data_IF_976461554156
#
_entry.id   IF_976461554156
#
_cell.length_a   1.000
_cell.length_b   1.000
_cell.length_c   1.000
_cell.angle_alpha   90.00
_cell.angle_beta   90.00
_cell.angle_gamma   90.00
#
_symmetry.space_group_name_H-M   'P 1'
#
loop_
_entity.id
_entity.type
_entity.pdbx_description
1 polymer ?
#
# COMPACT_ATOMS: atom_id res chain seq x y z
N UNK A 1 -22.18 4.85 16.33
CA UNK A 1 -20.52 5.80 16.66
C UNK A 1 -20.41 5.70 18.15
N UNK A 2 -18.92 5.89 18.47
CA UNK A 2 -18.63 5.97 19.78
C UNK A 2 -19.46 6.63 20.75
N UNK A 3 -19.96 7.73 20.06
CA UNK A 3 -21.04 8.73 20.95
C UNK A 3 -22.38 8.24 21.06
N UNK A 4 -22.63 7.41 20.46
CA UNK A 4 -23.78 6.88 20.26
C UNK A 4 -25.14 7.72 19.46
N UNK A 5 -25.03 8.51 18.78
CA UNK A 5 -25.37 9.62 18.21
C UNK A 5 -25.69 9.22 16.49
N UNK A 6 -25.11 7.72 16.09
CA UNK A 6 -25.47 7.59 14.72
C UNK A 6 -25.40 5.97 15.27
N UNK A 7 -26.37 5.16 14.31
CA UNK A 7 -26.45 3.70 14.39
C UNK A 7 -25.43 3.17 13.94
N UNK A 8 -25.47 1.92 14.11
CA UNK A 8 -23.94 0.86 14.06
C UNK A 8 -24.28 0.70 13.02
N UNK A 9 -23.52 1.24 11.64
CA UNK A 9 -23.80 0.62 10.12
C UNK A 9 -22.83 -0.05 9.66
N UNK A 10 -21.90 -0.54 10.90
CA UNK A 10 -20.81 -1.49 10.58
C UNK A 10 -21.05 -2.62 11.27
N UNK A 11 -21.42 -4.03 11.11
CA UNK A 11 -21.44 -4.99 11.32
C UNK A 11 -20.75 -5.33 12.67
N UNK A 12 -19.20 -5.62 12.18
CA UNK A 12 -17.91 -6.10 12.43
C UNK A 12 -17.89 -5.24 13.44
N UNK A 13 -17.89 -3.82 13.81
CA UNK A 13 -17.77 -2.82 14.60
C UNK A 13 -18.06 -3.02 16.10
N UNK A 14 -17.35 -3.49 17.38
CA UNK A 14 -17.67 -3.66 18.36
C UNK A 14 -17.44 -2.51 19.01
N UNK A 15 -18.06 -1.18 18.87
CA UNK A 15 -17.64 -0.07 19.79
C UNK A 15 -18.06 -0.12 21.94
N UNK A 16 -18.88 -1.51 21.99
CA UNK A 16 -18.54 -2.04 23.46
C UNK A 16 -16.86 -1.86 23.48
N UNK A 17 -16.90 -2.81 23.00
CA UNK A 17 -14.95 -3.47 23.80
C UNK A 17 -14.00 -2.26 24.39
N UNK A 18 -14.08 -1.08 22.85
CA UNK A 18 -13.39 0.19 23.45
C UNK A 18 -14.00 0.75 24.37
N UNK A 19 -15.31 0.99 24.20
CA UNK A 19 -15.72 1.71 25.56
C UNK A 19 -15.34 1.51 26.63
N UNK A 20 -15.69 0.12 27.51
CA UNK A 20 -15.19 -0.34 28.33
C UNK A 20 -14.08 -0.68 28.84
N UNK A 21 -12.97 -0.07 27.94
CA UNK A 21 -11.69 -0.28 28.41
C UNK A 21 -11.29 1.22 29.43
N UNK A 22 -12.09 2.48 29.25
CA UNK A 22 -12.69 3.57 29.35
C UNK A 22 -13.16 3.83 30.97
N UNK A 23 -14.06 2.66 31.15
CA UNK A 23 -15.07 2.94 32.09
C UNK A 23 -15.86 1.82 32.14
N UNK A 24 -16.32 0.93 33.11
CA UNK A 24 -17.57 0.16 33.21
C UNK A 24 -18.86 0.63 32.91
N UNK A 25 -19.06 1.16 32.95
CA UNK A 25 -20.01 2.39 32.97
C UNK A 25 -20.49 3.16 31.49
N UNK A 26 -21.71 2.46 30.58
CA UNK A 26 -21.33 3.05 29.65
C UNK A 26 -21.45 4.36 29.17
N UNK A 27 -22.24 5.18 30.05
CA UNK A 27 -22.72 6.64 29.92
C UNK A 27 -21.74 7.39 29.82
N UNK A 28 -20.61 6.90 30.81
CA UNK A 28 -19.55 7.03 31.48
C UNK A 28 -18.52 7.33 30.52
N UNK A 29 -18.11 6.31 30.20
CA UNK A 29 -16.99 5.76 28.92
C UNK A 29 -17.24 6.81 28.15
N UNK A 30 -18.67 7.07 27.48
CA UNK A 30 -18.86 7.48 26.33
C UNK A 30 -18.67 8.98 26.81
N UNK A 31 -18.82 9.68 28.21
CA UNK A 31 -18.56 11.38 28.56
C UNK A 31 -17.31 11.15 28.36
N UNK A 32 -16.38 10.71 29.08
CA UNK A 32 -14.74 10.05 28.85
C UNK A 32 -13.97 10.43 27.03
N UNK A 33 -14.94 8.99 26.35
CA UNK A 33 -14.45 9.14 25.35
C UNK A 33 -14.26 11.03 24.39
N UNK A 34 -15.76 11.72 24.83
CA UNK A 34 -16.28 12.69 24.22
C UNK A 34 -15.05 13.75 24.50
N UNK A 35 -14.60 13.89 25.95
CA UNK A 35 -13.46 14.76 26.26
C UNK A 35 -12.51 14.55 25.41
N UNK A 36 -12.18 13.14 25.58
CA UNK A 36 -10.97 13.00 25.04
C UNK A 36 -10.56 13.13 23.75
N UNK A 37 -11.52 13.15 22.38
CA UNK A 37 -11.85 13.69 21.37
C UNK A 37 -11.45 15.23 21.50
N UNK A 38 -12.49 15.92 22.01
CA UNK A 38 -12.26 17.36 22.16
C UNK A 38 -11.09 18.43 22.58
N UNK A 39 -10.42 17.51 23.21
CA UNK A 39 -8.75 17.61 24.33
C UNK A 39 -8.03 17.33 23.31
N UNK A 40 -8.64 16.37 22.00
CA UNK A 40 -6.97 16.12 20.92
C UNK A 40 -7.54 16.02 19.65
N UNK A 41 -8.24 16.96 19.38
CA UNK A 41 -8.71 17.91 17.95
C UNK A 41 -7.31 17.83 17.13
N UNK A 42 -6.25 18.30 17.59
CA UNK A 42 -5.21 18.44 16.97
C UNK A 42 -4.21 17.43 16.87
N UNK A 43 -4.71 16.20 17.38
CA UNK A 43 -3.36 15.16 17.72
C UNK A 43 -3.17 14.86 16.40
N UNK A 44 -1.63 14.41 15.96
CA UNK A 44 -1.30 13.76 14.87
C UNK A 44 -1.80 12.09 15.18
N UNK A 45 -1.99 11.89 13.33
CA UNK A 45 -2.47 10.37 13.34
C UNK A 45 -0.90 10.05 13.38
N UNK A 46 -0.82 9.34 14.21
CA UNK A 46 0.49 8.20 14.32
C UNK A 46 1.34 7.34 13.07
N UNK A 47 1.57 8.22 11.96
CA UNK A 47 1.87 7.60 10.87
C UNK A 47 2.93 6.47 10.66
N UNK A 48 4.08 7.04 11.66
CA UNK A 48 5.45 5.97 12.18
C UNK A 48 5.27 4.99 12.32
N UNK A 49 4.19 4.96 13.78
CA UNK A 49 4.01 3.67 14.48
C UNK A 49 3.46 2.76 14.02
N UNK A 50 2.05 2.97 12.69
CA UNK A 50 1.17 1.89 12.52
C UNK A 50 2.53 1.22 11.46
N UNK A 51 2.81 -0.53 11.76
CA UNK A 51 3.61 -1.45 11.12
C UNK A 51 2.44 -1.65 10.00
N UNK A 52 3.39 -1.28 8.36
CA UNK A 52 2.63 -1.45 7.50
C UNK A 52 1.09 -0.91 7.64
N UNK A 53 0.66 0.46 7.69
CA UNK A 53 -0.63 0.94 7.86
C UNK A 53 -1.78 0.13 7.96
N UNK A 54 -1.83 -1.06 8.43
CA UNK A 54 -2.40 -1.94 9.17
C UNK A 54 -3.17 -2.83 10.62
N UNK A 55 -1.54 -2.28 11.42
CA UNK A 55 -1.92 -2.85 12.79
C UNK A 55 -0.51 -1.78 13.31
N UNK A 56 -1.41 -1.68 14.98
CA UNK A 56 -0.29 -0.13 15.66
C UNK A 56 -0.45 -1.70 16.91
N UNK A 57 0.68 -1.24 17.60
CA UNK A 57 0.60 -1.68 18.81
C UNK A 57 2.20 -2.35 19.53
N UNK A 58 2.28 -3.13 20.29
CA UNK A 58 3.59 -3.76 20.77
C UNK A 58 4.47 -4.67 20.00
N UNK A 59 5.67 -4.66 19.74
CA UNK A 59 6.60 -5.82 18.71
C UNK A 59 5.71 -6.96 18.75
N UNK A 60 5.46 -7.39 20.29
CA UNK A 60 4.99 -8.91 20.34
C UNK A 60 3.49 -9.09 19.32
N UNK A 61 2.42 -8.08 19.69
CA UNK A 61 1.34 -7.85 18.37
C UNK A 61 1.71 -8.10 17.39
N UNK A 62 2.30 -6.87 16.68
CA UNK A 62 3.25 -7.35 15.23
C UNK A 62 3.48 -8.03 15.06
N UNK A 63 4.27 -9.13 15.41
CA UNK A 63 4.87 -10.45 15.25
C UNK A 63 3.79 -11.88 14.90
N UNK A 64 2.66 -11.51 15.56
CA UNK A 64 1.19 -11.86 15.71
C UNK A 64 0.58 -11.74 14.40
N UNK A 65 0.32 -10.64 13.72
CA UNK A 65 -0.29 -10.05 12.39
C UNK A 65 0.52 -10.67 11.44
N UNK A 66 1.86 -10.49 11.44
CA UNK A 66 3.06 -10.41 10.63
C UNK A 66 2.45 -12.40 10.11
N UNK A 67 2.56 -13.36 11.23
CA UNK A 67 2.72 -14.68 11.38
C UNK A 67 0.61 -15.45 10.51
N UNK A 68 -0.04 -14.08 10.46
CA UNK A 68 -1.30 -14.14 10.33
C UNK A 68 -1.39 -13.82 8.83
N UNK A 69 -0.54 -12.87 8.50
CA UNK A 69 -0.78 -12.47 6.90
C UNK A 69 0.45 -13.57 6.08
N UNK A 70 1.49 -14.44 6.76
CA UNK A 70 1.85 -15.06 6.27
C UNK A 70 1.12 -16.50 6.01
N UNK A 71 0.14 -16.74 6.90
CA UNK A 71 -0.40 -18.02 6.43
C UNK A 71 -1.53 -17.49 5.25
N UNK A 72 -1.69 -16.52 5.13
CA UNK A 72 -3.01 -16.00 4.26
C UNK A 72 -2.17 -16.29 2.57
N UNK A 73 -1.06 -16.83 2.87
CA UNK A 73 -0.23 -16.39 1.52
C UNK A 73 -0.50 -15.01 0.42
N UNK A 74 -0.04 -15.55 -0.75
CA UNK A 74 -0.24 -14.39 -1.80
C UNK A 74 -1.70 -15.11 -2.40
N UNK A 75 -2.56 -14.31 -2.54
CA UNK A 75 -3.84 -14.18 -2.82
C UNK A 75 -4.02 -12.94 -4.30
N UNK A 76 -3.96 -13.89 -5.16
CA UNK A 76 -4.45 -12.62 -6.66
C UNK A 76 -5.00 -11.66 -6.45
N UNK A 77 -6.34 -11.76 -5.31
CA UNK A 77 -7.46 -11.06 -5.46
C UNK A 77 -7.46 -10.30 -4.24
N UNK A 78 -6.34 -10.01 -3.34
CA UNK A 78 -6.12 -9.74 -2.04
C UNK A 78 -5.13 -8.63 -2.48
N UNK A 79 -5.37 -6.98 -2.63
CA UNK A 79 -4.56 -6.32 -2.62
C UNK A 79 -3.43 -5.69 -2.00
N UNK A 80 -2.66 -6.71 -2.17
CA UNK A 80 -0.84 -6.93 -1.19
C UNK A 80 -0.72 -4.33 -0.90
N UNK A 81 -1.38 -4.74 0.30
CA UNK A 81 -0.96 -3.08 0.94
C UNK A 81 0.35 -2.74 0.43
N UNK A 82 0.74 -1.48 -0.06
CA UNK A 82 1.96 -1.28 -0.35
C UNK A 82 2.78 -0.63 0.47
N UNK A 83 3.73 -0.90 0.96
CA UNK A 83 4.59 -0.60 2.13
C UNK A 83 6.06 0.06 2.14
N UNK A 84 6.29 0.87 1.23
CA UNK A 84 7.46 1.71 0.84
C UNK A 84 7.14 2.47 0.63
N UNK A 85 8.15 3.59 0.28
CA UNK A 85 8.35 5.21 0.19
C UNK A 85 7.19 5.44 -1.13
N UNK A 86 6.33 5.89 -1.06
CA UNK A 86 5.24 5.94 -2.05
C UNK A 86 6.52 7.11 -3.18
N UNK A 87 6.05 6.55 -4.31
CA UNK A 87 6.45 7.37 -5.46
C UNK A 87 5.55 8.41 -6.26
N UNK A 88 5.47 9.04 -6.89
CA UNK A 88 4.82 9.06 -7.44
C UNK A 88 4.54 8.89 -9.09
N UNK A 89 3.85 8.07 -9.75
CA UNK A 89 4.41 7.44 -11.13
C UNK A 89 4.84 7.96 -12.15
N UNK A 90 5.37 9.63 -11.94
CA UNK A 90 5.98 10.58 -12.99
C UNK A 90 7.56 10.23 -12.21
N UNK A 91 7.70 10.66 -10.64
CA UNK A 91 9.14 10.04 -10.63
C UNK A 91 9.93 8.78 -10.81
N UNK A 92 8.98 7.74 -10.68
CA UNK A 92 9.42 6.30 -11.27
C UNK A 92 9.71 6.62 -12.68
N UNK A 93 8.78 7.13 -13.60
CA UNK A 93 9.16 7.09 -15.14
C UNK A 93 10.33 7.91 -15.07
N UNK A 94 10.67 8.98 -14.55
CA UNK A 94 11.67 10.00 -14.38
C UNK A 94 12.94 8.85 -14.14
N UNK A 95 12.88 8.75 -12.86
CA UNK A 95 14.28 7.75 -12.40
C UNK A 95 14.40 6.64 -13.59
N UNK A 96 13.31 5.87 -13.91
CA UNK A 96 13.66 4.71 -15.48
C UNK A 96 14.51 5.40 -16.23
N UNK A 97 13.53 6.68 -16.93
CA UNK A 97 14.23 7.33 -18.12
C UNK A 97 15.89 7.62 -18.26
N UNK A 98 16.03 8.19 -16.72
CA UNK A 98 17.57 8.58 -15.90
C UNK A 98 18.42 7.32 -16.05
N UNK A 99 17.90 6.05 -15.26
CA UNK A 99 18.78 5.02 -15.52
C UNK A 99 19.18 4.89 -16.65
N UNK A 100 18.39 4.45 -17.62
CA UNK A 100 18.65 3.51 -19.17
C UNK A 100 19.07 4.55 -19.79
N UNK A 101 18.54 6.12 -19.80
CA UNK A 101 19.11 6.92 -21.00
C UNK A 101 17.68 7.00 -21.92
N UNK A 102 17.16 7.16 -21.65
CA UNK A 102 15.58 7.06 -22.55
C UNK A 102 14.60 7.91 -22.37
N UNK A 103 13.58 8.70 -23.34
CA UNK A 103 12.71 8.93 -23.10
C UNK A 103 11.24 8.52 -22.50
N UNK A 104 10.34 9.32 -21.92
CA UNK A 104 9.17 9.13 -21.77
C UNK A 104 8.27 7.93 -22.29
N UNK A 105 8.50 8.54 -24.06
CA UNK A 105 7.59 7.85 -24.80
C UNK A 105 8.16 6.22 -25.08
N UNK A 106 9.42 6.20 -24.84
CA UNK A 106 10.07 4.60 -25.34
C UNK A 106 9.65 3.58 -24.22
N UNK A 107 10.02 4.53 -22.52
CA UNK A 107 9.38 4.22 -21.55
C UNK A 107 8.12 3.66 -21.39
N UNK A 108 7.41 4.44 -22.15
CA UNK A 108 5.59 4.18 -22.42
C UNK A 108 5.16 3.08 -22.98
N UNK A 109 6.01 2.92 -24.05
CA UNK A 109 5.54 2.36 -25.73
C UNK A 109 5.23 1.57 -25.71
N UNK A 110 3.68 1.47 -25.61
CA UNK A 110 2.92 -0.56 -26.17
C UNK A 110 3.76 -1.15 -27.33
N UNK A 111 4.81 -2.08 -26.73
CA UNK A 111 5.42 -2.37 -27.56
C UNK A 111 5.97 -4.10 -27.23
N UNK A 112 5.43 -5.13 -27.52
CA UNK A 112 5.92 -6.13 -27.36
C UNK A 112 7.32 -6.45 -27.22
N UNK A 113 7.35 -7.18 -25.91
CA UNK A 113 9.17 -7.03 -25.40
C UNK A 113 9.70 -5.79 -24.86
N UNK A 114 8.76 -4.60 -24.61
CA UNK A 114 9.42 -3.65 -24.39
C UNK A 114 10.09 -4.07 -22.69
N UNK A 115 11.07 -3.90 -22.30
CA UNK A 115 11.23 -4.44 -21.30
C UNK A 115 11.27 -3.07 -20.11
N UNK A 116 11.67 -1.95 -20.75
CA UNK A 116 11.90 -0.54 -19.68
C UNK A 116 9.98 -0.34 -19.45
N UNK A 117 9.23 -0.62 -19.97
CA UNK A 117 8.24 -0.63 -19.67
C UNK A 117 7.22 -1.60 -18.91
N UNK A 118 7.48 -2.85 -18.59
CA UNK A 118 7.40 -3.74 -18.09
C UNK A 118 8.24 -3.19 -16.78
N UNK A 119 9.27 -3.04 -16.56
CA UNK A 119 10.25 -2.38 -15.59
C UNK A 119 9.53 -1.41 -14.66
N UNK A 120 8.74 -0.27 -15.41
CA UNK A 120 8.08 0.71 -15.00
C UNK A 120 6.61 0.08 -14.58
N UNK A 121 6.22 -0.46 -15.15
CA UNK A 121 4.74 -0.91 -14.93
C UNK A 121 4.31 -1.98 -13.19
N UNK A 122 5.85 -2.42 -13.31
CA UNK A 122 6.23 -3.04 -11.85
C UNK A 122 6.13 -2.43 -10.71
N UNK A 123 7.27 -1.67 -11.10
CA UNK A 123 7.91 0.10 -9.84
C UNK A 123 6.67 0.60 -9.84
N UNK A 124 5.66 0.87 -10.68
CA UNK A 124 4.36 1.59 -10.41
C UNK A 124 3.36 0.94 -9.77
N UNK A 125 3.12 0.02 -9.89
CA UNK A 125 2.23 -0.66 -8.94
C UNK A 125 3.39 -1.34 -7.50
N UNK A 126 4.29 -1.45 -7.35
CA UNK A 126 4.73 -1.81 -6.59
C UNK A 126 5.01 -0.46 -5.45
N UNK A 127 5.53 0.55 -5.49
CA UNK A 127 5.92 1.64 -4.89
C UNK A 127 5.34 2.97 -5.33
N UNK A 128 3.68 3.30 -5.99
CA UNK A 128 2.89 3.58 -5.55
C UNK A 128 1.76 3.61 -4.85
N UNK A 129 0.76 4.33 -4.61
CA UNK A 129 -0.62 4.21 -3.79
C UNK A 129 -1.50 4.20 -5.31
N UNK A 130 -1.24 4.02 -6.26
CA UNK A 130 -2.54 3.87 -7.43
C UNK A 130 -2.80 2.55 -7.20
N UNK A 131 -4.07 2.82 -8.06
CA UNK A 131 -5.34 1.41 -7.77
C UNK A 131 -4.75 0.50 -9.34
N UNK A 132 -4.96 -0.37 -9.67
CA UNK A 132 -4.97 -0.96 -10.85
C UNK A 132 -5.76 -0.30 -11.90
N UNK A 133 -6.48 0.31 -11.27
CA UNK A 133 -7.43 0.86 -12.81
C UNK A 133 -6.99 2.78 -13.04
N UNK A 134 -5.86 2.78 -12.31
CA UNK A 134 -5.04 4.14 -12.11
C UNK A 134 -3.90 4.29 -13.06
N UNK A 135 -3.42 2.75 -12.55
CA UNK A 135 -2.00 2.43 -13.55
C UNK A 135 -2.37 1.84 -14.60
N UNK A 136 -3.88 1.33 -15.26
CA UNK A 136 -4.08 0.95 -15.96
C UNK A 136 -4.25 2.28 -17.20
N UNK A 137 -4.85 3.78 -16.57
CA UNK A 137 -5.11 4.75 -17.54
C UNK A 137 -3.35 5.30 -17.71
N UNK A 138 -2.52 5.44 -17.18
CA UNK A 138 -1.02 5.49 -17.28
C UNK A 138 -0.47 4.58 -18.53
N UNK A 139 -0.94 3.17 -18.91
CA UNK A 139 -0.40 2.58 -19.23
C UNK A 139 -1.02 1.77 -20.28
N UNK A 140 -2.35 2.72 -20.31
CA UNK A 140 -3.32 2.17 -21.72
C UNK A 140 -3.51 0.62 -21.46
N UNK A 141 -4.11 -0.24 -20.08
CA UNK A 141 -4.38 -1.32 -20.34
C UNK A 141 -5.47 -1.15 -19.63
N UNK A 142 -6.11 -2.32 -19.33
CA UNK A 142 -7.57 -3.17 -18.47
C UNK A 142 -6.72 -3.25 -17.00
N UNK A 143 -7.28 -3.30 -16.07
CA UNK A 143 -6.99 -3.63 -14.56
C UNK A 143 -6.43 -5.01 -14.80
N UNK A 144 -7.11 -6.16 -15.53
CA UNK A 144 -6.80 -7.10 -15.48
C UNK A 144 -5.63 -7.64 -16.25
N UNK A 145 -5.55 -6.97 -17.09
CA UNK A 145 -3.91 -6.80 -17.77
C UNK A 145 -2.95 -6.45 -16.70
N UNK A 146 -2.63 -5.16 -16.03
CA UNK A 146 -1.97 -4.58 -15.58
C UNK A 146 -1.24 -5.34 -14.03
N UNK A 147 -2.66 -6.50 -13.39
CA UNK A 147 -2.65 -7.42 -12.62
C UNK A 147 -1.52 -8.47 -12.99
N UNK A 148 -2.04 -9.22 -14.42
CA UNK A 148 -1.51 -10.27 -15.05
C UNK A 148 0.25 -9.93 -15.70
N UNK A 149 0.07 -8.78 -15.83
CA UNK A 149 1.64 -8.24 -16.46
C UNK A 149 2.46 -8.10 -15.38
N UNK A 150 2.16 -7.58 -14.35
CA UNK A 150 2.87 -7.44 -13.36
C UNK A 150 3.63 -9.03 -12.95
N UNK A 151 2.02 -9.92 -12.21
CA UNK A 151 2.79 -11.11 -12.04
C UNK A 151 3.55 -11.74 -12.81
N UNK A 152 3.54 -11.72 -14.18
CA UNK A 152 4.34 -12.64 -15.12
C UNK A 152 5.69 -11.75 -15.20
N UNK A 153 5.59 -10.57 -15.01
CA UNK A 153 7.02 -9.75 -14.82
C UNK A 153 7.58 -10.01 -13.49
N UNK A 154 6.83 -10.01 -12.18
CA UNK A 154 7.67 -10.68 -10.91
C UNK A 154 8.01 -12.40 -11.02
N UNK A 155 7.82 -13.44 -11.73
CA UNK A 155 8.74 -14.61 -12.14
C UNK A 155 9.73 -14.17 -12.95
N UNK A 156 9.42 -13.56 -14.07
CA UNK A 156 10.89 -13.21 -15.22
C UNK A 156 11.96 -12.35 -13.92
N UNK A 157 11.65 -11.73 -13.12
CA UNK A 157 12.79 -11.09 -12.49
C UNK A 157 13.38 -11.71 -11.44
N UNK A 158 12.50 -12.67 -10.95
CA UNK A 158 13.09 -14.06 -10.27
C UNK A 158 13.93 -14.89 -11.28
N UNK A 159 13.45 -15.22 -11.98
CA UNK A 159 14.77 -16.35 -13.12
C UNK A 159 15.50 -15.54 -13.82
N UNK A 160 15.53 -14.21 -13.62
CA UNK A 160 17.10 -13.21 -14.63
C UNK A 160 17.31 -12.39 -14.32
N UNK A 161 18.78 -12.78 -13.56
CA UNK A 161 19.16 -11.79 -12.99
C UNK A 161 19.69 -10.95 -13.47
N UNK A 162 19.77 -10.20 -15.03
CA UNK A 162 19.84 -8.99 -15.78
C UNK A 162 19.02 -8.16 -15.22
N UNK A 163 17.45 -8.73 -15.47
CA UNK A 163 16.44 -8.18 -15.52
C UNK A 163 16.53 -7.38 -13.43
N UNK A 164 16.70 -8.53 -12.81
CA UNK A 164 16.84 -8.14 -11.80
C UNK A 164 17.98 -6.94 -11.09
N UNK A 165 18.90 -6.89 -12.16
CA UNK A 165 19.98 -5.91 -11.57
C UNK A 165 19.31 -4.80 -12.56
N UNK A 166 18.91 -4.61 -13.19
CA UNK A 166 18.17 -3.42 -14.11
C UNK A 166 16.75 -2.74 -13.07
N UNK A 167 16.20 -3.61 -12.67
CA UNK A 167 15.31 -3.26 -11.60
C UNK A 167 16.02 -2.51 -10.35
N UNK A 168 16.96 -3.21 -9.89
CA UNK A 168 17.28 -3.07 -8.62
C UNK A 168 18.69 -2.06 -9.01
N UNK A 169 19.03 -1.41 -10.14
CA UNK A 169 19.55 -0.19 -10.63
C UNK A 169 18.65 1.18 -10.21
N UNK A 170 17.70 0.77 -10.74
CA UNK A 170 16.45 2.13 -10.59
C UNK A 170 15.88 2.17 -9.32
N UNK A 171 15.55 1.10 -8.31
CA UNK A 171 15.65 1.46 -7.14
C UNK A 171 16.91 2.00 -6.87
N UNK A 172 18.16 1.74 -6.69
CA UNK A 172 18.97 2.98 -6.65
C UNK A 172 18.87 4.48 -6.25
N UNK A 173 18.47 4.64 -7.54
CA UNK A 173 18.09 6.12 -7.55
C UNK A 173 17.04 6.48 -6.62
N UNK A 174 15.90 5.63 -6.84
CA UNK A 174 14.52 6.16 -6.13
C UNK A 174 14.77 6.34 -4.35
N UNK A 175 15.81 5.89 -3.70
CA UNK A 175 16.36 5.61 -2.47
C UNK A 175 17.12 6.95 -2.03
N UNK A 176 17.49 7.81 -3.24
CA UNK A 176 18.26 8.45 -2.99
C UNK A 176 17.41 9.73 -3.83
#
# INVERSE_FOLDING_TARGET
>A
DYLGKRKKELKKLDTQFILTQLHNNLTQSRAIYKRYILENLTMDFPVKDIYRGIALGKESFIKKIESKIKAVGEKREIQTTKYQDSYSPEEIIQKVCQTFNLNKEKVLKKQRGNLYRQITLYLVKRYSFLSLKEIGKIFNMDYTAVSQATRRFEDKIRKDNKIRIMVNSVLKLLKN
#
